data_IF_117321726117
#
_entry.id   IF_117321726117
#
_cell.length_a   1.000
_cell.length_b   1.000
_cell.length_c   1.000
_cell.angle_alpha   90.00
_cell.angle_beta   90.00
_cell.angle_gamma   90.00
#
_symmetry.space_group_name_H-M   'P 1'
#
loop_
_entity.id
_entity.type
_entity.pdbx_description
1 polymer ?
#
# COMPACT_ATOMS: atom_id res chain seq x y z
N UNK A 1 2.39 -11.31 12.24
CA UNK A 1 2.13 -10.04 11.61
C UNK A 1 2.29 -9.40 10.47
N UNK A 2 1.96 -8.43 9.96
CA UNK A 2 2.14 -7.74 8.44
C UNK A 2 3.10 -6.38 8.29
N UNK A 3 4.00 -6.58 7.80
CA UNK A 3 5.04 -5.61 8.37
C UNK A 3 4.69 -5.12 6.61
N UNK A 4 5.22 -2.79 6.95
CA UNK A 4 4.60 -2.66 5.95
C UNK A 4 6.07 -1.67 5.55
N UNK A 5 6.28 -1.43 4.27
CA UNK A 5 7.08 -0.81 3.27
C UNK A 5 6.04 -0.06 2.37
N UNK A 6 6.07 1.28 2.46
CA UNK A 6 5.85 2.23 1.04
C UNK A 6 6.60 3.51 0.71
N UNK A 7 7.16 3.96 -0.80
CA UNK A 7 7.78 4.68 -0.47
C UNK A 7 7.24 5.76 -1.71
N UNK A 8 7.34 6.49 -2.05
CA UNK A 8 7.27 7.31 -3.10
C UNK A 8 8.47 7.91 -4.18
N UNK A 9 8.40 7.28 -5.37
CA UNK A 9 9.34 7.79 -6.08
C UNK A 9 9.00 8.50 -6.92
N UNK A 10 9.90 9.86 -7.18
CA UNK A 10 9.53 11.16 -7.96
C UNK A 10 10.06 10.99 -8.87
N UNK A 11 8.90 11.34 -10.40
CA UNK A 11 9.46 10.93 -11.50
C UNK A 11 8.86 11.94 -13.00
N UNK A 12 8.99 13.46 -12.13
CA UNK A 12 8.79 14.32 -13.08
C UNK A 12 6.82 14.45 -12.99
N UNK A 13 6.04 14.54 -13.84
CA UNK A 13 4.83 14.69 -13.75
C UNK A 13 3.63 13.16 -13.35
N UNK A 14 4.16 12.28 -12.81
CA UNK A 14 4.35 11.02 -12.51
C UNK A 14 4.94 10.68 -11.18
N UNK A 15 4.09 10.09 -10.24
CA UNK A 15 5.37 9.48 -9.32
C UNK A 15 4.67 8.00 -8.76
N UNK A 16 5.84 7.00 -8.95
CA UNK A 16 5.86 6.12 -8.80
C UNK A 16 5.25 5.46 -7.25
N UNK A 17 4.27 4.86 -6.57
CA UNK A 17 4.35 4.16 -5.24
C UNK A 17 5.04 2.49 -4.78
N UNK A 18 5.94 1.94 -4.87
CA UNK A 18 6.47 0.86 -4.79
C UNK A 18 6.17 0.57 -3.28
N UNK A 19 5.91 -0.94 -3.32
CA UNK A 19 4.89 -1.21 -2.20
C UNK A 19 5.65 -3.04 -1.71
N UNK A 20 6.15 -2.74 -0.53
CA UNK A 20 6.69 -4.16 -0.14
C UNK A 20 5.83 -4.60 1.84
N UNK A 21 5.53 -5.52 1.31
CA UNK A 21 4.50 -6.25 2.88
C UNK A 21 5.38 -8.12 2.51
N UNK A 22 5.50 -7.97 3.96
CA UNK A 22 5.47 -9.47 4.35
C UNK A 22 4.52 -9.72 5.28
N UNK A 23 4.19 -11.33 5.09
CA UNK A 23 2.99 -11.53 6.19
C UNK A 23 3.45 -13.37 6.82
N UNK A 24 4.08 -12.76 7.73
CA UNK A 24 3.91 -13.89 8.96
C UNK A 24 2.60 -14.21 9.31
N UNK A 25 2.19 -15.60 8.62
CA UNK A 25 1.15 -16.55 9.12
C UNK A 25 1.45 -17.86 10.05
N UNK A 26 1.29 -18.31 10.88
CA UNK A 26 1.54 -19.67 11.06
C UNK A 26 0.61 -20.44 10.44
N UNK A 27 1.07 -21.15 8.92
CA UNK A 27 0.91 -21.90 7.94
C UNK A 27 1.07 -21.33 6.91
N UNK A 28 0.35 -21.79 5.19
CA UNK A 28 0.85 -21.44 4.06
C UNK A 28 0.31 -19.70 4.28
N UNK A 29 1.70 -18.97 3.78
CA UNK A 29 0.87 -17.72 2.95
C UNK A 29 0.53 -17.32 1.86
N UNK A 30 0.54 -18.80 0.85
CA UNK A 30 -0.33 -18.68 -0.18
C UNK A 30 -1.84 -18.93 0.57
N UNK A 31 -2.35 -19.46 0.93
CA UNK A 31 -3.48 -19.32 1.04
C UNK A 31 -4.33 -18.33 2.13
N UNK A 32 -3.43 -17.11 2.32
CA UNK A 32 -3.92 -16.02 2.54
C UNK A 32 -4.32 -14.77 1.27
N UNK A 33 -5.62 -14.64 1.59
CA UNK A 33 -6.32 -13.35 0.22
C UNK A 33 -5.75 -12.00 0.64
N UNK A 34 -4.45 -11.08 0.22
CA UNK A 34 -4.01 -10.06 0.15
C UNK A 34 -4.71 -9.27 -0.96
N UNK A 35 -5.52 -7.95 -0.21
CA UNK A 35 -5.98 -6.94 -0.90
C UNK A 35 -5.14 -5.63 -0.91
N UNK A 36 -4.64 -5.30 -1.81
CA UNK A 36 -3.94 -3.96 -1.83
C UNK A 36 -4.30 -2.77 -2.21
N UNK A 37 -4.17 -1.56 -2.02
CA UNK A 37 -4.67 -0.23 -2.87
C UNK A 37 -3.97 0.84 -2.31
N UNK A 38 -3.74 1.46 -3.71
CA UNK A 38 -3.20 3.53 -3.44
C UNK A 38 -4.18 3.75 -3.88
N UNK A 39 -4.66 4.75 -2.81
CA UNK A 39 -5.74 6.03 -3.02
C UNK A 39 -7.06 5.32 -3.43
N UNK A 40 -7.68 4.34 -2.74
CA UNK A 40 -8.70 3.66 -3.12
C UNK A 40 -8.70 2.86 -4.12
N UNK A 41 -7.61 2.64 -5.33
CA UNK A 41 -7.04 2.39 -6.77
C UNK A 41 -6.14 0.95 -6.62
N UNK A 42 -7.26 -0.55 -6.77
CA UNK A 42 -6.49 -1.86 -6.38
C UNK A 42 -4.87 -1.82 -7.29
N UNK A 43 -4.04 -2.45 -6.37
CA UNK A 43 -2.58 -2.85 -6.75
C UNK A 43 -2.95 -4.25 -7.00
N UNK A 44 -2.04 -4.51 -8.57
CA UNK A 44 -1.79 -5.57 -8.75
C UNK A 44 -0.30 -5.97 -8.15
N UNK A 45 -0.19 -7.13 -7.16
CA UNK A 45 0.81 -7.65 -6.17
C UNK A 45 1.37 -8.65 -6.84
N UNK A 46 2.60 -9.16 -6.71
CA UNK A 46 3.23 -9.87 -7.21
C UNK A 46 3.72 -10.67 -5.49
N UNK A 47 3.75 -12.37 -5.48
CA UNK A 47 4.34 -12.68 -4.42
C UNK A 47 5.12 -13.57 -4.47
N UNK A 48 5.90 -13.86 -3.85
CA UNK A 48 7.61 -14.67 -3.36
C UNK A 48 7.50 -14.88 -1.99
N UNK A 49 6.73 -16.34 -2.07
CA UNK A 49 7.09 -16.97 -0.52
C UNK A 49 6.20 -16.26 0.37
N UNK A 50 6.29 -15.52 1.09
CA UNK A 50 5.46 -14.79 2.42
C UNK A 50 5.82 -12.92 1.87
N UNK A 51 6.46 -12.59 1.13
CA UNK A 51 7.20 -11.22 0.45
C UNK A 51 5.97 -11.15 -0.49
N UNK A 52 5.49 -9.89 -0.64
CA UNK A 52 4.28 -9.03 -1.45
C UNK A 52 5.04 -7.99 -1.84
N UNK A 53 5.20 -7.91 -3.30
CA UNK A 53 5.90 -6.42 -3.67
C UNK A 53 4.46 -5.96 -5.19
N UNK A 54 4.36 -4.45 -5.46
CA UNK A 54 3.53 -3.55 -6.07
C UNK A 54 4.06 -2.72 -6.43
N UNK A 55 3.63 -2.21 -7.21
CA UNK A 55 3.37 -0.93 -7.67
C UNK A 55 2.77 -0.26 -8.11
N UNK A 56 2.60 1.03 -7.72
CA UNK A 56 1.37 1.80 -8.49
C UNK A 56 2.04 3.49 -9.30
N UNK A 57 1.51 3.88 -10.07
CA UNK A 57 1.65 5.30 -10.54
C UNK A 57 0.46 6.00 -10.60
N UNK A 58 0.86 7.45 -9.74
CA UNK A 58 -0.30 8.35 -10.04
C UNK A 58 0.45 9.97 -10.51
N UNK A 59 -0.44 10.74 -10.87
CA UNK A 59 0.34 11.73 -11.08
C UNK A 59 1.09 12.29 -10.06
N UNK A 60 2.13 13.28 -10.32
CA UNK A 60 3.10 13.77 -9.35
C UNK A 60 1.86 14.76 -8.24
N UNK A 61 0.70 15.16 -9.02
CA UNK A 61 -0.30 16.38 -8.15
C UNK A 61 -1.34 15.88 -7.51
N UNK A 62 -1.04 14.65 -7.25
CA UNK A 62 -2.33 13.52 -6.31
C UNK A 62 -1.47 13.93 -4.85
N UNK A 63 -0.71 13.95 -4.71
CA UNK A 63 0.31 14.27 -3.43
C UNK A 63 -0.10 16.11 -2.99
N UNK A 64 -0.89 16.68 -3.97
CA UNK A 64 -0.97 17.96 -3.25
C UNK A 64 -2.83 18.59 -3.12
N UNK A 65 -3.40 16.89 -3.15
CA UNK A 65 -4.90 17.54 -2.53
C UNK A 65 -4.78 18.00 -1.38
N UNK A 66 -6.31 18.95 -1.70
CA UNK A 66 -6.33 19.52 -0.07
C UNK A 66 -7.00 18.84 0.43
N UNK A 67 -6.52 18.30 1.50
CA UNK A 67 -8.00 16.92 2.08
C UNK A 67 -9.09 17.83 3.19
N UNK A 68 -7.94 18.73 3.47
CA UNK A 68 -9.03 19.60 4.65
C UNK A 68 -8.38 20.78 5.62
N UNK A 69 -9.18 21.94 5.90
CA UNK A 69 -8.59 22.93 7.14
C UNK A 69 -7.99 22.52 8.05
N UNK A 70 -7.94 21.00 8.74
CA UNK A 70 -7.17 20.19 9.95
C UNK A 70 -6.30 19.81 9.33
N UNK A 71 -5.98 19.78 8.07
CA UNK A 71 -5.17 18.64 7.45
C UNK A 71 -4.72 18.82 6.04
N UNK A 72 -3.41 19.52 5.86
CA UNK A 72 -2.67 19.22 4.13
C UNK A 72 -2.72 18.43 4.32
N UNK A 73 -2.36 18.62 2.41
CA UNK A 73 -1.84 17.14 1.26
C UNK A 73 -1.04 16.22 2.31
N UNK A 74 -1.62 14.98 2.21
CA UNK A 74 -0.39 14.03 2.22
C UNK A 74 -0.10 13.35 1.45
N UNK A 75 0.77 12.38 1.07
CA UNK A 75 1.17 11.84 -0.15
C UNK A 75 0.24 10.32 -0.32
N UNK A 76 0.74 9.41 -1.28
CA UNK A 76 -0.82 8.49 -1.31
C UNK A 76 -0.60 7.47 -0.34
N UNK A 77 -1.72 7.09 0.15
CA UNK A 77 -2.44 6.04 1.02
C UNK A 77 -2.13 4.59 0.73
N UNK A 78 -1.67 3.93 0.75
CA UNK A 78 -1.42 2.52 1.20
C UNK A 78 -2.22 2.05 1.93
N UNK A 79 -3.53 0.87 1.43
CA UNK A 79 -3.55 0.25 2.56
C UNK A 79 -3.66 -1.52 2.17
N UNK A 80 -3.71 -2.15 3.36
CA UNK A 80 -3.50 -3.77 2.72
C UNK A 80 -4.90 -4.27 3.49
N UNK A 81 -5.31 -5.18 3.05
CA UNK A 81 -5.94 -6.03 4.00
C UNK A 81 -6.19 -7.77 3.38
N UNK A 82 -5.65 -8.39 4.99
CA UNK A 82 -6.00 -9.55 4.57
C UNK A 82 -6.42 -10.72 4.74
N UNK A 83 -7.12 -11.53 4.42
CA UNK A 83 -8.02 -12.32 5.07
C UNK A 83 -7.74 -13.93 4.89
N UNK A 84 -7.34 -14.64 5.85
CA UNK A 84 -6.85 -15.79 6.04
C UNK A 84 -7.91 -16.98 6.09
N UNK A 85 -7.50 -18.24 5.01
CA UNK A 85 -8.95 -19.28 5.21
C UNK A 85 -9.60 -19.72 6.68
N UNK A 86 -9.26 -19.56 7.16
CA UNK A 86 -9.33 -19.54 8.72
C UNK A 86 -10.50 -18.73 9.47
N UNK A 87 -10.86 -17.34 8.58
CA UNK A 87 -11.52 -16.16 8.64
C UNK A 87 -11.19 -15.16 9.20
N UNK A 88 -10.10 -15.22 9.68
CA UNK A 88 -9.19 -14.13 10.28
C UNK A 88 -8.68 -13.22 9.41
N UNK A 89 -8.86 -11.64 9.53
CA UNK A 89 -8.91 -10.54 8.75
C UNK A 89 -7.89 -9.82 9.50
N UNK A 90 -6.91 -8.97 8.93
CA UNK A 90 -6.12 -7.89 9.53
C UNK A 90 -6.21 -6.87 8.47
N UNK A 91 -5.93 -5.58 9.03
CA UNK A 91 -5.67 -4.26 7.98
C UNK A 91 -4.61 -3.40 8.01
N UNK A 92 -4.08 -3.04 7.38
CA UNK A 92 -2.86 -2.21 7.68
C UNK A 92 -3.30 -0.54 6.57
N UNK A 93 -2.35 0.08 7.09
CA UNK A 93 -2.06 1.07 6.41
C UNK A 93 -0.69 2.24 6.35
N UNK A 94 0.03 2.67 5.23
CA UNK A 94 1.06 3.40 5.75
C UNK A 94 0.82 4.64 4.32
N UNK A 95 1.06 5.92 4.95
CA UNK A 95 1.22 7.60 3.60
C UNK A 95 2.63 7.35 3.52
N UNK A 96 2.85 7.61 2.23
CA UNK A 96 4.34 7.61 1.56
C UNK A 96 5.03 8.96 1.67
N UNK A 97 4.39 9.86 2.34
CA UNK A 97 4.69 11.19 2.84
C UNK A 97 4.49 12.12 2.18
N UNK A 98 3.76 13.04 2.25
CA UNK A 98 3.06 14.23 1.72
C UNK A 98 3.96 15.16 1.56
N UNK A 99 4.34 16.19 0.88
CA UNK A 99 5.49 17.51 0.20
C UNK A 99 6.48 17.76 1.69
N UNK A 100 7.57 17.41 1.28
CA UNK A 100 8.42 17.53 1.73
C UNK A 100 9.37 19.31 0.33
#
# INVERSE_FOLDING_TARGET
ALTRRAETIHAGDTDEIAIALELEVGGDPQAAILKVHVNGEPVTMQVSGNRYTGRAVVPAATHQGFHSVWRGSYGSIVTAIVRLADGRTAGAYVVTGGIG
#
